data_IF_827112457709
#
_entry.id   IF_827112457709
#
_cell.length_a   1.000
_cell.length_b   1.000
_cell.length_c   1.000
_cell.angle_alpha   90.00
_cell.angle_beta   90.00
_cell.angle_gamma   90.00
#
_symmetry.space_group_name_H-M   'P 1'
#
loop_
_entity.id
_entity.type
_entity.pdbx_description
1 polymer ?
#
# COMPACT_ATOMS: atom_id res chain seq x y z
N UNK A 1 1.82 28.30 -24.23
CA UNK A 1 0.79 27.81 -23.89
C UNK A 1 -0.08 26.74 -24.55
N UNK A 2 0.16 26.13 -24.10
CA UNK A 2 -0.63 24.58 -24.66
C UNK A 2 -1.56 24.64 -25.28
N UNK A 3 -2.11 24.01 -26.62
CA UNK A 3 -3.33 23.89 -27.45
C UNK A 3 -4.05 23.05 -27.06
N UNK A 4 -5.70 23.81 -26.76
CA UNK A 4 -6.76 22.80 -26.73
C UNK A 4 -6.44 21.26 -27.30
N UNK A 5 -6.23 21.15 -27.75
CA UNK A 5 -5.81 19.15 -28.69
C UNK A 5 -4.56 18.85 -27.98
N UNK A 6 -3.49 19.11 -27.51
CA UNK A 6 -2.93 19.08 -26.14
C UNK A 6 -2.96 18.52 -24.78
N UNK A 7 -3.96 19.46 -24.31
CA UNK A 7 -4.39 19.71 -23.33
C UNK A 7 -5.22 18.37 -23.29
N UNK A 8 -6.36 18.48 -24.26
CA UNK A 8 -6.86 17.17 -23.82
C UNK A 8 -6.39 15.96 -24.15
N UNK A 9 -5.54 15.92 -24.87
CA UNK A 9 -4.35 14.46 -25.01
C UNK A 9 -3.51 14.64 -23.64
N UNK A 10 -2.78 15.55 -23.02
CA UNK A 10 -2.33 15.40 -21.48
C UNK A 10 -3.60 14.46 -20.74
N UNK A 11 -4.93 15.16 -20.47
CA UNK A 11 -6.17 14.47 -19.95
C UNK A 11 -6.29 13.19 -19.67
N UNK A 12 -6.40 12.86 -20.99
CA UNK A 12 -6.54 11.59 -21.70
C UNK A 12 -5.48 10.63 -20.85
N UNK A 13 -4.41 10.93 -21.07
CA UNK A 13 -2.78 10.31 -20.98
C UNK A 13 -3.48 9.84 -19.22
N UNK A 14 -3.19 11.08 -18.82
CA UNK A 14 -3.46 11.18 -17.55
C UNK A 14 -4.39 10.20 -16.66
N UNK A 15 -5.57 10.17 -16.85
CA UNK A 15 -6.21 9.24 -16.55
C UNK A 15 -6.47 7.81 -17.12
N UNK A 16 -5.53 7.51 -18.58
CA UNK A 16 -5.62 5.94 -18.54
C UNK A 16 -4.20 5.85 -17.83
N UNK A 17 -3.27 6.50 -16.99
CA UNK A 17 -2.11 6.11 -16.28
C UNK A 17 -2.39 6.00 -14.86
N UNK A 18 -3.51 6.95 -14.46
CA UNK A 18 -4.04 6.75 -13.29
C UNK A 18 -5.27 5.42 -13.06
N UNK A 19 -5.38 5.22 -14.38
CA UNK A 19 -6.22 3.87 -14.39
C UNK A 19 -5.66 2.59 -13.89
N UNK A 20 -4.26 2.48 -14.53
CA UNK A 20 -3.34 1.48 -14.48
C UNK A 20 -2.24 1.54 -13.00
N UNK A 21 -2.08 2.57 -12.90
CA UNK A 21 -1.60 3.08 -11.48
C UNK A 21 -2.28 2.51 -10.33
N UNK A 22 -3.20 2.59 -10.32
CA UNK A 22 -4.31 1.82 -9.23
C UNK A 22 -3.84 0.51 -9.35
N UNK A 23 -3.18 -0.51 -10.29
CA UNK A 23 -2.78 -1.85 -10.02
C UNK A 23 -1.25 -2.26 -9.89
N UNK A 24 -0.60 -1.15 -10.46
CA UNK A 24 1.09 -1.04 -10.51
C UNK A 24 1.37 -1.55 -9.36
N UNK A 25 2.55 -2.11 -9.66
CA UNK A 25 3.46 -2.06 -8.27
C UNK A 25 4.39 -0.57 -8.02
N UNK A 26 4.80 -0.53 -6.88
CA UNK A 26 5.15 0.79 -6.36
C UNK A 26 6.56 1.32 -7.20
N UNK A 27 7.78 0.49 -7.65
CA UNK A 27 8.98 0.64 -8.26
C UNK A 27 7.90 1.27 -10.33
N UNK A 28 7.15 0.25 -10.29
CA UNK A 28 6.83 0.69 -11.94
C UNK A 28 5.65 2.02 -11.62
N UNK A 29 5.16 2.49 -10.30
CA UNK A 29 4.29 3.92 -10.27
C UNK A 29 5.26 4.53 -10.06
N UNK A 30 6.74 4.82 -9.35
CA UNK A 30 7.36 5.69 -9.74
C UNK A 30 7.53 6.05 -10.99
N UNK A 31 8.17 4.74 -11.98
CA UNK A 31 8.92 4.80 -13.23
C UNK A 31 7.74 5.90 -14.24
N UNK A 32 6.46 5.26 -13.88
CA UNK A 32 5.45 6.01 -14.94
C UNK A 32 5.28 7.45 -14.30
N UNK A 33 5.22 7.72 -13.33
CA UNK A 33 4.72 8.95 -12.84
C UNK A 33 6.86 10.04 -13.45
N UNK A 34 7.48 9.44 -13.64
CA UNK A 34 8.90 10.37 -13.64
C UNK A 34 8.81 10.61 -15.53
N UNK A 35 7.94 9.76 -16.39
CA UNK A 35 7.63 9.45 -17.64
C UNK A 35 6.38 10.51 -18.29
N UNK A 36 5.77 10.96 -17.37
CA UNK A 36 4.48 12.31 -17.56
C UNK A 36 5.57 13.18 -17.53
N UNK A 37 5.12 14.14 -18.80
CA UNK A 37 5.05 15.26 -19.09
C UNK A 37 4.36 16.53 -18.16
N UNK A 38 5.16 17.74 -17.72
CA UNK A 38 4.22 18.44 -17.24
C UNK A 38 2.82 18.27 -16.68
N UNK A 39 1.99 18.84 -18.08
CA UNK A 39 0.92 19.09 -18.14
C UNK A 39 -0.07 17.46 -17.82
N UNK A 40 0.48 16.16 -18.22
CA UNK A 40 -0.39 15.20 -17.76
C UNK A 40 -0.32 14.79 -16.69
N UNK A 41 0.89 14.97 -16.22
CA UNK A 41 1.47 14.73 -13.97
C UNK A 41 0.61 16.09 -13.57
N UNK A 42 0.18 17.13 -13.66
CA UNK A 42 -0.90 17.79 -13.46
C UNK A 42 -2.08 17.25 -12.98
N UNK A 43 -2.18 16.77 -14.66
CA UNK A 43 -3.78 16.05 -14.47
C UNK A 43 -4.04 14.80 -13.46
N UNK A 44 -2.83 14.39 -13.71
CA UNK A 44 -2.84 12.57 -12.67
C UNK A 44 -2.66 13.70 -11.47
N UNK A 45 -2.09 14.36 -10.99
CA UNK A 45 -2.53 14.44 -9.51
C UNK A 45 -3.49 14.89 -9.27
N UNK A 46 -4.58 15.68 -10.02
CA UNK A 46 -6.22 15.61 -9.53
C UNK A 46 -6.58 14.47 -9.98
N UNK A 47 -6.78 13.40 -10.30
CA UNK A 47 -6.95 12.32 -10.32
C UNK A 47 -7.45 11.63 -8.83
N UNK A 48 -9.02 11.89 -8.61
CA UNK A 48 -9.87 11.58 -7.74
C UNK A 48 -9.36 10.04 -6.93
N UNK A 49 -9.37 9.05 -7.49
CA UNK A 49 -9.20 7.65 -7.89
C UNK A 49 -7.92 7.03 -7.29
N UNK A 50 -6.81 7.89 -7.59
CA UNK A 50 -5.67 7.52 -7.32
C UNK A 50 -5.12 6.38 -5.97
N UNK A 51 -4.86 5.31 -5.95
CA UNK A 51 -4.81 4.40 -4.88
C UNK A 51 -3.58 5.59 -3.85
N UNK A 52 -3.89 4.81 -2.52
CA UNK A 52 -3.27 5.83 -1.42
C UNK A 52 -1.73 5.54 -1.83
N UNK A 53 -1.39 4.14 -2.13
CA UNK A 53 0.15 4.03 -2.34
C UNK A 53 0.65 4.68 -3.73
N UNK A 54 -0.36 5.30 -4.79
CA UNK A 54 0.36 5.95 -5.38
C UNK A 54 0.50 7.61 -4.84
N UNK A 55 -0.32 7.91 -4.51
CA UNK A 55 -0.69 9.72 -3.96
C UNK A 55 0.57 9.59 -2.75
N UNK A 56 0.93 8.38 -2.11
CA UNK A 56 2.35 8.36 -1.24
C UNK A 56 3.58 8.40 -1.92
N UNK A 57 3.64 7.70 -3.30
CA UNK A 57 4.72 7.76 -4.16
C UNK A 57 4.74 9.32 -4.51
N UNK A 58 3.61 10.07 -5.30
CA UNK A 58 3.33 11.64 -5.66
C UNK A 58 3.96 12.14 -4.58
N UNK A 59 3.63 12.07 -3.51
CA UNK A 59 3.97 12.93 -2.17
C UNK A 59 5.69 13.05 -2.25
N UNK A 60 6.05 11.44 -1.91
CA UNK A 60 7.53 10.89 -1.58
C UNK A 60 8.00 11.57 -2.82
N UNK A 61 7.77 11.20 -3.96
CA UNK A 61 8.86 11.68 -5.23
C UNK A 61 8.67 13.34 -5.43
N UNK A 62 7.25 13.99 -5.71
CA UNK A 62 7.08 14.88 -5.99
C UNK A 62 7.56 15.92 -5.64
N UNK A 63 7.59 17.47 -6.39
CA UNK A 63 7.94 18.69 -5.75
C UNK A 63 7.01 19.29 -5.13
N UNK A 64 7.34 20.16 -4.84
CA UNK A 64 6.23 21.50 -4.35
C UNK A 64 4.62 21.71 -4.86
N UNK A 65 4.47 21.85 -6.21
CA UNK A 65 3.71 21.64 -7.01
C UNK A 65 2.90 20.66 -7.45
N UNK A 66 3.56 19.54 -7.31
CA UNK A 66 2.69 18.19 -6.91
C UNK A 66 2.06 18.18 -5.46
N UNK A 67 2.45 18.22 -4.81
CA UNK A 67 2.14 18.49 -3.49
C UNK A 67 0.74 19.26 -3.08
N UNK A 68 0.96 20.70 -3.94
CA UNK A 68 -0.53 21.35 -4.00
C UNK A 68 -1.01 20.62 -4.74
N UNK A 69 -1.38 20.17 -6.00
CA UNK A 69 -2.51 19.62 -6.91
C UNK A 69 -3.04 18.84 -5.66
N UNK A 70 -2.25 17.78 -5.19
CA UNK A 70 -2.78 16.67 -4.23
C UNK A 70 -3.63 17.30 -3.13
N UNK A 71 -3.01 18.18 -2.63
CA UNK A 71 -3.38 19.01 -1.83
C UNK A 71 -4.62 19.79 -2.26
N UNK A 72 -5.56 19.60 -3.38
CA UNK A 72 -6.41 20.20 -3.57
C UNK A 72 -7.56 19.37 -3.87
N UNK A 73 -7.32 17.68 -3.95
CA UNK A 73 -8.15 16.61 -4.55
C UNK A 73 -9.11 16.15 -3.33
N UNK A 74 -9.98 16.50 -3.82
CA UNK A 74 -10.95 16.40 -2.57
C UNK A 74 -11.68 15.35 -2.36
N UNK A 75 -11.41 14.21 -3.01
CA UNK A 75 -11.55 12.68 -2.93
C UNK A 75 -10.49 11.28 -3.19
N UNK A 76 -9.16 12.10 -3.10
CA UNK A 76 -7.92 11.19 -2.94
C UNK A 76 -8.19 10.04 -1.45
N UNK A 77 -8.53 9.07 -1.57
CA UNK A 77 -8.41 8.07 -0.22
C UNK A 77 -7.67 8.12 0.17
N UNK A 78 -7.65 8.39 1.92
CA UNK A 78 -6.04 8.38 2.67
C UNK A 78 -5.46 9.78 2.74
N UNK A 79 -5.98 10.62 2.44
CA UNK A 79 -5.56 11.87 3.20
C UNK A 79 -5.61 11.93 4.51
N UNK A 80 -4.21 12.04 4.78
CA UNK A 80 -3.95 13.26 5.96
C UNK A 80 -4.37 14.34 5.67
N UNK A 81 -5.85 14.94 5.70
CA UNK A 81 -6.67 16.19 5.04
C UNK A 81 -5.47 16.96 5.36
N UNK A 82 -5.61 18.16 4.54
CA UNK A 82 -4.85 19.69 5.09
C UNK A 82 -5.54 20.11 6.12
N UNK A 83 -4.77 19.83 7.50
CA UNK A 83 -4.51 20.01 8.85
C UNK A 83 -4.28 18.61 9.23
N UNK A 84 -3.98 17.00 8.77
CA UNK A 84 -3.21 16.53 9.81
C UNK A 84 -2.18 16.85 9.79
N UNK A 85 -1.38 16.51 11.17
CA UNK A 85 0.30 17.37 11.62
C UNK A 85 1.38 16.69 10.51
N UNK A 86 1.35 17.39 9.44
CA UNK A 86 3.01 17.20 8.97
C UNK A 86 3.93 17.11 9.37
N UNK A 87 5.11 16.34 9.37
CA UNK A 87 6.24 16.71 10.53
C UNK A 87 6.66 17.92 10.94
N UNK A 88 6.43 19.45 10.11
CA UNK A 88 6.26 20.60 10.36
C UNK A 88 5.53 20.93 11.45
N UNK A 89 4.62 20.41 11.67
CA UNK A 89 3.41 20.29 12.79
C UNK A 89 4.04 19.90 14.39
N UNK A 90 4.42 18.77 14.15
CA UNK A 90 4.96 17.82 15.42
C UNK A 90 6.34 18.59 15.62
N UNK A 91 7.17 18.39 14.66
CA UNK A 91 8.30 19.65 15.07
C UNK A 91 8.22 20.65 15.40
N UNK A 92 7.01 21.55 15.36
CA UNK A 92 6.00 22.84 16.21
C UNK A 92 5.76 22.64 17.55
N UNK A 93 5.68 21.21 17.92
CA UNK A 93 4.89 21.28 19.34
C UNK A 93 5.26 21.04 20.41
N UNK A 94 4.98 22.37 21.65
CA UNK A 94 5.92 22.59 22.52
C UNK A 94 5.71 21.78 23.42
N UNK A 95 6.71 21.23 24.20
CA UNK A 95 6.63 20.38 25.56
C UNK A 95 5.75 20.90 26.37
N UNK A 96 4.93 20.36 26.93
CA UNK A 96 3.68 20.52 28.08
C UNK A 96 4.99 20.84 28.70
N UNK A 97 3.88 21.43 29.57
CA UNK A 97 4.93 21.69 30.88
C UNK A 97 4.47 20.90 31.84
N UNK A 98 3.55 20.45 32.08
CA UNK A 98 3.33 19.46 33.31
C UNK A 98 4.28 17.98 33.03
N UNK A 99 4.96 18.28 31.88
CA UNK A 99 6.31 16.96 31.41
C UNK A 99 7.70 17.62 32.10
N UNK A 100 7.74 18.71 31.65
CA UNK A 100 9.03 19.60 32.43
C UNK A 100 9.48 19.39 33.46
N UNK A 101 8.75 18.84 35.38
CA UNK A 101 9.18 18.37 36.10
C UNK A 101 9.91 16.96 36.02
N UNK A 102 8.77 16.03 35.27
CA UNK A 102 9.99 14.42 35.03
C UNK A 102 10.71 14.45 34.40
N UNK A 103 10.76 15.41 33.29
CA UNK A 103 11.96 15.48 32.64
C UNK A 103 13.26 15.75 33.75
N UNK A 104 13.24 17.11 34.18
CA UNK A 104 13.76 17.54 35.10
C UNK A 104 14.58 16.65 36.24
N UNK A 105 14.19 16.04 36.66
CA UNK A 105 14.03 15.21 37.81
C UNK A 105 14.79 13.75 36.52
N UNK A 106 14.23 13.41 35.89
CA UNK A 106 15.26 12.66 35.38
C UNK A 106 16.57 12.60 34.36
N UNK A 107 16.89 13.84 33.90
CA UNK A 107 17.77 14.89 33.43
C UNK A 107 18.68 15.57 34.51
N UNK A 108 18.36 15.59 35.23
CA UNK A 108 18.49 16.51 36.42
C UNK A 108 19.61 18.04 36.47
N UNK A 109 18.60 18.49 35.78
CA UNK A 109 18.70 19.75 34.82
C UNK A 109 17.62 19.97 34.01
N UNK A 110 17.00 21.16 33.47
CA UNK A 110 16.16 21.79 32.93
C UNK A 110 16.62 21.24 31.73
N UNK A 111 15.64 21.02 30.84
CA UNK A 111 15.21 20.83 29.40
C UNK A 111 15.54 21.69 28.48
N UNK A 112 15.55 23.05 28.95
CA UNK A 112 15.88 24.04 28.05
C UNK A 112 17.22 24.90 28.18
N UNK A 113 17.96 24.05 29.47
CA UNK A 113 19.24 24.48 29.58
C UNK A 113 20.70 24.47 28.49
N UNK A 114 20.46 23.59 28.16
CA UNK A 114 20.53 23.18 26.70
C UNK A 114 20.33 21.49 25.42
N UNK A 115 20.97 21.52 24.85
CA UNK A 115 20.49 20.51 23.79
C UNK A 115 20.47 18.98 24.35
N UNK A 116 19.53 18.26 24.31
CA UNK A 116 19.75 16.59 24.52
C UNK A 116 21.21 15.64 24.04
N UNK A 117 21.67 15.18 24.20
CA UNK A 117 22.63 14.24 23.92
C UNK A 117 22.14 13.50 23.02
N UNK A 118 22.54 12.50 22.49
CA UNK A 118 22.14 11.78 21.86
C UNK A 118 21.66 10.59 23.05
N UNK A 119 22.37 9.93 23.76
CA UNK A 119 22.28 8.91 25.11
C UNK A 119 21.12 9.49 25.46
N UNK A 120 21.20 10.75 26.41
CA UNK A 120 19.95 10.75 26.60
C UNK A 120 18.56 10.74 25.92
N UNK A 121 18.51 11.79 24.89
CA UNK A 121 17.21 11.13 24.06
C UNK A 121 17.17 9.72 23.45
N UNK A 122 17.71 9.05 23.39
CA UNK A 122 17.81 7.45 23.44
C UNK A 122 16.78 6.64 24.51
N UNK A 123 17.56 7.30 25.64
CA UNK A 123 17.22 7.12 27.08
C UNK A 123 15.90 7.48 27.50
N UNK A 124 14.99 8.66 26.99
CA UNK A 124 14.16 9.14 27.10
C UNK A 124 12.78 8.57 26.50
N UNK A 125 13.30 8.38 25.06
CA UNK A 125 12.26 7.62 24.29
C UNK A 125 12.14 5.90 24.58
N UNK A 126 13.03 5.74 24.94
CA UNK A 126 12.85 3.82 25.58
C UNK A 126 11.81 3.85 26.82
N UNK A 127 12.09 4.78 27.71
CA UNK A 127 11.16 5.23 28.98
C UNK A 127 9.45 5.13 28.48
N UNK A 128 9.58 6.17 27.63
CA UNK A 128 8.13 6.77 27.48
C UNK A 128 7.48 6.98 26.40
N UNK A 129 8.05 5.71 25.29
CA UNK A 129 7.63 5.26 24.37
C UNK A 129 6.26 4.17 24.45
N UNK A 130 6.44 3.67 25.32
CA UNK A 130 5.34 2.18 25.24
C UNK A 130 4.18 2.34 25.45
N UNK A 131 3.64 3.33 25.57
CA UNK A 131 2.39 3.92 25.71
C UNK A 131 1.36 4.12 24.27
N UNK A 132 2.42 4.98 23.49
CA UNK A 132 2.32 5.92 22.05
C UNK A 132 3.44 6.85 21.87
N UNK A 133 3.16 7.59 20.70
CA UNK A 133 3.72 8.58 20.27
C UNK A 133 3.78 9.96 20.96
N UNK A 134 2.88 10.32 21.27
CA UNK A 134 2.50 11.44 22.59
C UNK A 134 3.87 11.91 23.15
N UNK A 135 4.01 11.43 23.90
CA UNK A 135 5.12 11.78 24.94
C UNK A 135 6.27 12.01 24.30
N UNK A 136 6.59 10.48 23.70
CA UNK A 136 8.22 10.85 22.30
C UNK A 136 8.42 11.86 21.42
N UNK A 137 6.52 12.53 20.90
CA UNK A 137 6.94 13.60 20.31
C UNK A 137 6.90 15.19 21.33
N UNK A 138 6.52 15.01 22.13
CA UNK A 138 6.53 16.29 22.94
C UNK A 138 8.57 16.56 23.67
N UNK A 139 9.15 14.90 23.95
CA UNK A 139 11.05 14.87 23.90
C UNK A 139 11.65 15.20 22.84
N UNK A 140 10.99 14.73 21.62
CA UNK A 140 11.49 15.18 20.36
C UNK A 140 11.51 16.58 19.77
N UNK A 141 10.38 17.30 20.36
CA UNK A 141 10.53 18.82 20.16
C UNK A 141 11.41 19.74 21.28
N UNK A 142 11.79 19.17 22.18
CA UNK A 142 13.43 19.88 22.91
C UNK A 142 14.52 19.80 21.54
N UNK A 143 15.27 20.96 21.88
CA UNK A 143 16.35 21.11 21.34
C UNK A 143 17.32 19.75 21.69
N UNK A 144 17.91 18.66 20.40
CA UNK A 144 18.31 17.99 20.58
C UNK A 144 19.59 17.49 19.59
N UNK A 145 21.00 16.86 19.65
CA UNK A 145 21.88 16.59 18.88
C UNK A 145 22.00 14.93 18.71
N UNK A 146 20.51 14.36 17.65
CA UNK A 146 20.37 13.12 17.61
C UNK A 146 21.61 13.03 15.94
N UNK A 147 22.51 12.18 15.68
CA UNK A 147 22.64 11.76 14.63
C UNK A 147 21.63 10.81 14.08
N UNK A 148 21.31 10.48 13.04
CA UNK A 148 20.21 9.42 12.42
C UNK A 148 21.46 7.53 12.45
N UNK A 149 22.51 7.97 12.69
CA UNK A 149 23.55 6.96 12.69
C UNK A 149 23.45 6.42 14.13
N UNK A 150 24.13 6.83 15.13
CA UNK A 150 24.13 6.67 16.63
C UNK A 150 22.55 6.01 16.95
N UNK A 151 21.55 6.93 16.30
CA UNK A 151 20.28 6.52 16.63
C UNK A 151 20.14 4.98 16.37
N UNK A 152 19.76 4.60 15.07
CA UNK A 152 19.48 3.77 14.36
C UNK A 152 20.67 2.47 14.96
N UNK A 153 22.26 2.55 15.26
CA UNK A 153 22.90 1.80 15.70
C UNK A 153 22.33 1.15 17.50
N UNK A 154 21.64 2.31 18.20
CA UNK A 154 20.91 1.81 19.69
C UNK A 154 19.79 0.92 19.07
N UNK A 155 18.94 1.39 18.54
CA UNK A 155 17.92 0.97 18.15
C UNK A 155 18.19 -0.43 17.59
N UNK A 156 19.22 -0.77 16.87
CA UNK A 156 19.44 -1.90 16.58
C UNK A 156 19.56 -3.25 17.67
N UNK A 157 20.73 -2.67 18.40
CA UNK A 157 21.22 -2.87 19.50
C UNK A 157 20.09 -3.58 20.67
N UNK A 158 19.16 -2.45 21.06
CA UNK A 158 18.16 -2.86 21.86
C UNK A 158 17.00 -1.52 21.49
N UNK A 159 15.80 -2.60 20.63
CA UNK A 159 14.86 -1.78 20.18
C UNK A 159 13.76 -0.82 21.13
N UNK A 160 13.73 0.02 20.12
CA UNK A 160 13.28 0.86 20.61
C UNK A 160 11.18 1.09 21.06
N UNK A 161 11.02 1.37 21.88
CA UNK A 161 9.23 1.16 21.55
C UNK A 161 8.68 1.35 20.87
N UNK A 162 7.27 0.75 20.36
CA UNK A 162 6.86 1.28 18.89
C UNK A 162 6.46 2.97 19.05
N UNK A 163 5.95 3.54 20.13
CA UNK A 163 5.38 5.00 20.33
C UNK A 163 6.98 5.68 19.80
N UNK A 164 7.74 5.77 20.53
CA UNK A 164 9.18 6.24 20.09
C UNK A 164 9.35 6.15 18.71
N UNK A 165 9.39 4.85 17.85
CA UNK A 165 9.56 4.54 16.52
C UNK A 165 8.64 5.16 15.77
N UNK A 166 7.16 5.16 15.97
CA UNK A 166 6.21 5.81 15.69
C UNK A 166 6.64 7.47 15.65
N UNK A 167 6.83 8.27 16.71
CA UNK A 167 7.06 9.85 16.93
C UNK A 167 8.72 10.19 15.90
N UNK A 168 9.26 9.11 15.99
CA UNK A 168 10.24 9.50 15.22
C UNK A 168 10.17 9.67 13.49
N UNK A 169 9.29 8.67 12.98
CA UNK A 169 9.19 8.47 11.34
C UNK A 169 7.93 9.82 11.33
N UNK A 170 7.59 10.48 12.91
CA UNK A 170 6.78 11.59 12.46
C UNK A 170 7.73 13.22 12.45
N UNK A 171 8.33 13.45 13.18
CA UNK A 171 9.43 14.34 13.31
C UNK A 171 10.01 14.60 12.08
N UNK A 172 10.81 14.06 11.49
CA UNK A 172 12.08 14.54 10.35
C UNK A 172 11.68 13.75 9.62
N UNK A 173 12.63 14.36 8.17
CA UNK A 173 13.41 13.77 7.42
C UNK A 173 14.26 12.82 7.68
N UNK A 174 14.07 11.44 8.24
CA UNK A 174 15.34 10.81 8.31
C UNK A 174 15.45 9.76 6.85
N UNK A 175 17.02 9.92 6.97
CA UNK A 175 17.56 9.40 5.79
C UNK A 175 16.58 7.78 5.54
N UNK A 176 16.41 7.19 4.09
CA UNK A 176 15.62 6.17 3.73
C UNK A 176 16.02 4.93 4.46
N UNK A 177 17.16 4.73 4.82
CA UNK A 177 18.44 3.91 5.27
C UNK A 177 18.06 3.31 6.97
N UNK A 178 17.64 4.66 7.62
CA UNK A 178 17.48 4.86 8.90
C UNK A 178 15.76 4.41 9.32
N UNK A 179 14.64 4.53 7.91
CA UNK A 179 13.79 4.31 8.02
C UNK A 179 13.42 3.11 7.95
N UNK A 180 14.03 2.14 7.10
CA UNK A 180 13.91 1.06 7.04
C UNK A 180 14.71 0.30 8.24
N UNK A 181 15.62 0.74 9.10
CA UNK A 181 16.47 0.13 9.90
C UNK A 181 15.09 0.14 11.26
N UNK A 182 14.69 0.92 11.42
CA UNK A 182 13.78 1.47 12.71
C UNK A 182 12.67 0.22 12.31
N UNK A 183 12.22 0.47 11.34
CA UNK A 183 10.82 -0.92 10.92
C UNK A 183 11.36 -2.46 10.94
N UNK A 184 12.44 -2.33 10.68
CA UNK A 184 12.93 -3.48 10.74
C UNK A 184 13.41 -4.41 11.97
N UNK A 185 13.45 -3.51 13.27
CA UNK A 185 12.89 -4.38 14.74
C UNK A 185 12.47 -3.46 15.00
N UNK A 186 11.15 -4.22 14.86
CA UNK A 186 9.92 -4.33 15.73
C UNK A 186 10.08 -4.39 17.49
N UNK A 187 9.85 -3.16 17.96
CA UNK A 187 9.58 -2.52 18.87
C UNK A 187 9.34 -3.70 20.21
N UNK A 188 10.08 -3.71 21.73
CA UNK A 188 9.40 -4.47 22.35
C UNK A 188 7.93 -4.74 22.96
N UNK A 189 7.14 -3.91 22.40
CA UNK A 189 5.72 -3.59 22.77
C UNK A 189 5.19 -4.77 21.63
N UNK A 190 4.41 -5.66 21.89
CA UNK A 190 3.16 -6.56 21.14
C UNK A 190 2.20 -6.46 20.86
N UNK A 191 1.45 -5.31 21.57
CA UNK A 191 0.20 -4.94 21.08
C UNK A 191 0.42 -3.54 20.09
N UNK A 192 1.42 -3.10 20.04
CA UNK A 192 1.21 -1.74 18.92
C UNK A 192 2.52 -1.81 17.64
N UNK A 193 2.65 -2.64 17.86
CA UNK A 193 4.11 -2.86 16.31
C UNK A 193 3.83 -2.53 15.11
N UNK A 194 2.61 -2.91 14.96
CA UNK A 194 2.28 -2.51 13.60
C UNK A 194 2.03 -0.88 13.33
N UNK A 195 1.82 -0.22 14.78
CA UNK A 195 1.27 1.29 14.32
C UNK A 195 2.79 1.77 13.66
N UNK A 196 4.03 1.41 13.49
CA UNK A 196 5.19 2.61 12.76
C UNK A 196 4.96 2.18 11.53
N UNK A 197 5.01 0.76 11.03
CA UNK A 197 4.40 0.34 9.63
C UNK A 197 3.17 1.45 9.12
N UNK A 198 1.97 1.56 9.42
CA UNK A 198 0.93 1.65 8.87
C UNK A 198 1.15 3.50 9.06
N UNK A 199 1.47 3.70 9.61
CA UNK A 199 2.53 5.38 9.76
C UNK A 199 3.47 5.70 9.14
N UNK A 200 4.44 4.96 8.53
CA UNK A 200 5.28 5.37 7.67
C UNK A 200 4.79 5.03 6.46
N UNK A 201 3.69 4.50 6.13
CA UNK A 201 3.37 3.92 4.41
C UNK A 201 2.25 5.13 4.48
N UNK A 202 1.40 5.61 5.51
CA UNK A 202 0.63 7.04 5.49
C UNK A 202 1.43 8.02 5.07
N UNK A 203 2.24 8.14 5.77
CA UNK A 203 3.38 9.33 5.77
C UNK A 203 4.34 9.25 4.35
N UNK A 204 4.03 8.60 3.53
CA UNK A 204 5.22 8.75 2.39
C UNK A 204 6.62 8.23 2.63
N UNK A 205 6.29 7.49 3.88
CA UNK A 205 8.22 7.00 4.21
C UNK A 205 8.71 5.91 3.63
N UNK A 206 7.74 4.86 3.07
CA UNK A 206 8.25 3.54 2.36
C UNK A 206 6.92 3.07 1.94
N UNK A 207 6.67 2.51 0.93
CA UNK A 207 6.10 2.01 0.19
C UNK A 207 5.61 0.33 1.19
N UNK A 208 4.86 -0.12 0.45
CA UNK A 208 4.21 -1.53 0.60
C UNK A 208 5.52 -2.54 0.36
N UNK A 209 5.90 -2.93 -0.77
CA UNK A 209 7.39 -3.06 -1.62
C UNK A 209 8.43 -3.14 -0.43
N UNK A 210 8.67 -1.72 -0.11
CA UNK A 210 9.82 -1.72 0.88
C UNK A 210 9.35 -1.89 2.53
N UNK A 211 8.33 -1.76 3.10
CA UNK A 211 7.92 -2.70 4.01
C UNK A 211 8.04 -4.35 3.77
N UNK A 212 7.61 -5.35 2.68
CA UNK A 212 7.56 -6.66 2.50
C UNK A 212 9.22 -6.99 2.33
N UNK A 213 10.64 -5.91 2.43
CA UNK A 213 11.64 -6.36 1.81
C UNK A 213 12.36 -5.98 3.01
N UNK A 214 11.92 -4.77 3.88
CA UNK A 214 12.62 -4.63 5.01
C UNK A 214 11.96 -5.00 6.59
N UNK A 215 11.12 -5.55 6.81
CA UNK A 215 10.47 -5.32 7.85
C UNK A 215 10.83 -7.53 8.68
N UNK A 216 11.27 -7.11 9.85
CA UNK A 216 11.76 -8.58 10.09
C UNK A 216 11.36 -8.73 11.83
N UNK A 217 10.93 -9.85 12.10
CA UNK A 217 11.17 -11.01 11.43
C UNK A 217 9.78 -11.38 10.38
N UNK A 218 10.69 -12.01 9.35
CA UNK A 218 9.45 -12.46 8.02
C UNK A 218 8.10 -12.94 8.76
N UNK A 219 7.54 -13.56 10.12
CA UNK A 219 6.20 -13.27 10.32
C UNK A 219 5.23 -12.28 10.45
N UNK A 220 6.11 -10.87 10.72
CA UNK A 220 5.67 -9.71 10.99
C UNK A 220 4.84 -9.43 9.45
N UNK A 221 5.92 -9.33 8.01
CA UNK A 221 5.17 -9.25 7.05
C UNK A 221 3.75 -9.75 6.87
N UNK A 222 3.78 -11.10 6.81
CA UNK A 222 3.11 -11.65 6.87
C UNK A 222 1.45 -11.23 8.01
N UNK A 223 1.67 -10.84 8.75
CA UNK A 223 0.25 -10.71 9.64
C UNK A 223 -0.03 -8.92 9.53
N UNK A 224 1.09 -8.17 9.11
CA UNK A 224 0.34 -6.77 7.87
C UNK A 224 -0.51 -7.14 7.17
N UNK A 225 -0.74 -8.59 6.65
CA UNK A 225 -2.24 -8.16 5.88
C UNK A 225 -2.93 -9.11 6.18
N UNK A 226 -3.27 -8.86 7.36
CA UNK A 226 -4.24 -9.64 8.59
C UNK A 226 -4.80 -8.26 9.42
N UNK A 227 -4.19 -7.33 9.57
CA UNK A 227 -4.80 -6.39 10.31
C UNK A 227 -5.94 -5.70 11.30
N UNK A 228 -7.19 -6.79 10.26
CA UNK A 228 -8.69 -6.41 10.27
C UNK A 228 -8.94 -6.48 11.81
N UNK A 229 -8.45 -7.36 12.71
CA UNK A 229 -9.10 -7.49 14.58
C UNK A 229 -8.62 -6.40 15.17
N UNK A 230 -7.65 -5.67 14.75
CA UNK A 230 -6.27 -4.55 15.40
C UNK A 230 -6.92 -3.31 16.17
N UNK A 231 -7.67 -3.11 17.26
CA UNK A 231 -7.74 -1.73 18.08
C UNK A 231 -7.00 -0.61 17.91
N UNK A 232 -7.51 0.42 17.08
CA UNK A 232 -6.49 1.33 17.20
C UNK A 232 -6.19 1.41 15.53
N UNK A 233 -5.00 2.24 14.80
CA UNK A 233 -3.95 2.65 13.90
C UNK A 233 -4.38 1.14 12.85
N UNK A 234 -5.12 1.13 11.78
CA UNK A 234 -5.40 0.07 11.10
C UNK A 234 -5.15 0.26 9.43
N UNK A 235 -4.93 -0.30 8.77
CA UNK A 235 -4.85 -0.51 7.36
C UNK A 235 -6.53 0.00 6.63
N UNK A 236 -6.36 1.42 5.60
CA UNK A 236 -7.50 1.50 4.96
C UNK A 236 -7.99 0.52 4.04
N UNK A 237 -8.61 0.33 3.48
CA UNK A 237 -8.95 -0.85 2.02
C UNK A 237 -8.08 -0.86 1.29
N UNK A 238 -7.57 0.47 0.49
CA UNK A 238 -6.57 0.89 -0.26
C UNK A 238 -5.10 0.24 0.06
N UNK A 239 -4.93 0.86 1.47
CA UNK A 239 -3.53 -0.25 1.85
C UNK A 239 -3.69 -1.30 2.22
N UNK A 240 -5.04 -1.73 2.42
CA UNK A 240 -4.94 -3.41 2.56
C UNK A 240 -4.72 -4.35 1.52
N UNK A 241 -5.07 -3.73 0.67
CA UNK A 241 -4.78 -4.61 -0.89
C UNK A 241 -3.44 -3.79 -1.32
N UNK A 242 -2.53 -2.97 -1.33
CA UNK A 242 -1.53 -3.02 -1.58
C UNK A 242 -0.33 -3.59 -0.75
N UNK A 243 -0.62 -3.64 0.56
CA UNK A 243 -0.12 -4.34 1.22
C UNK A 243 -0.20 -6.52 1.02
N UNK A 244 -1.48 -6.49 0.34
CA UNK A 244 -1.58 -7.80 0.52
C UNK A 244 -0.97 -8.24 -0.82
N UNK A 245 -0.87 -7.51 -2.08
CA UNK A 245 -0.81 -7.69 -3.32
C UNK A 245 1.12 -7.51 -3.41
N UNK A 246 2.19 -6.82 -2.30
CA UNK A 246 2.86 -6.73 -2.25
C UNK A 246 3.43 -8.43 -1.76
N UNK A 247 2.48 -8.84 -0.52
CA UNK A 247 2.62 -9.93 0.25
C UNK A 247 2.88 -11.14 -1.08
N UNK A 248 1.75 -11.10 -1.77
CA UNK A 248 1.19 -12.21 -2.65
C UNK A 248 2.65 -12.36 -3.99
N UNK A 249 3.13 -10.99 -4.32
CA UNK A 249 4.40 -10.90 -5.04
C UNK A 249 5.55 -11.57 -4.23
N UNK A 250 5.93 -11.11 -3.08
CA UNK A 250 6.74 -12.14 -2.30
C UNK A 250 6.84 -13.42 -2.45
N UNK A 251 5.45 -13.70 -2.20
CA UNK A 251 5.15 -15.25 -2.07
C UNK A 251 4.81 -16.61 -3.50
N UNK A 252 5.28 -15.30 -4.48
CA UNK A 252 4.75 -16.23 -6.10
C UNK A 252 5.87 -16.87 -6.16
N UNK A 253 7.13 -17.29 -5.56
CA UNK A 253 7.92 -18.90 -6.14
C UNK A 253 7.23 -19.53 -5.23
N UNK A 254 6.75 -19.49 -4.00
CA UNK A 254 5.90 -20.91 -3.80
C UNK A 254 4.67 -21.57 -4.40
N UNK A 255 4.30 -20.69 -5.53
CA UNK A 255 3.40 -21.24 -6.79
C UNK A 255 1.91 -22.08 -5.79
N UNK A 256 1.88 -23.16 -6.26
CA UNK A 256 0.35 -23.40 -5.89
C UNK A 256 0.43 -24.61 -4.97
N UNK A 257 2.19 -24.77 -4.71
CA UNK A 257 2.83 -26.26 -3.61
C UNK A 257 2.02 -26.24 -2.51
N UNK A 258 1.33 -27.25 -1.87
CA UNK A 258 1.26 -26.78 -0.59
C UNK A 258 1.70 -27.08 0.19
N UNK A 259 2.83 -28.27 -0.16
CA UNK A 259 3.87 -28.66 0.96
C UNK A 259 5.04 -27.09 1.11
N UNK A 260 5.34 -26.21 -0.01
CA UNK A 260 6.24 -24.79 0.26
C UNK A 260 5.20 -23.95 1.04
N UNK A 261 3.68 -24.10 0.88
CA UNK A 261 3.26 -23.12 2.12
C UNK A 261 3.22 -23.86 3.43
N UNK A 262 2.68 -25.07 3.60
CA UNK A 262 3.47 -25.98 5.02
C UNK A 262 4.56 -24.97 5.46
N UNK A 263 5.63 -24.88 4.63
CA UNK A 263 7.11 -25.22 4.76
C UNK A 263 7.62 -23.66 5.28
N UNK A 264 6.30 -22.65 4.77
CA UNK A 264 6.37 -21.09 5.07
C UNK A 264 5.87 -20.83 6.58
N UNK A 265 4.67 -21.80 6.56
CA UNK A 265 3.82 -21.78 8.02
C UNK A 265 4.80 -22.32 9.18
N UNK A 266 5.71 -23.02 8.80
CA UNK A 266 6.71 -23.65 9.81
C UNK A 266 7.72 -22.89 10.40
N UNK A 267 8.30 -22.46 9.43
CA UNK A 267 9.44 -21.62 9.78
C UNK A 267 9.73 -19.99 9.41
N UNK A 268 8.06 -19.47 9.29
CA UNK A 268 8.32 -18.09 9.61
C UNK A 268 8.31 -17.59 11.11
N UNK A 269 7.36 -17.98 12.51
CA UNK A 269 7.92 -17.60 13.40
C UNK A 269 9.14 -17.51 14.14
N UNK A 270 9.78 -18.21 13.85
CA UNK A 270 11.26 -18.01 13.92
C UNK A 270 12.44 -17.76 13.07
N UNK A 271 12.20 -17.61 11.75
CA UNK A 271 12.70 -16.87 10.78
C UNK A 271 13.51 -15.46 11.04
N UNK A 272 14.31 -15.24 11.54
CA UNK A 272 15.01 -13.71 11.72
C UNK A 272 14.98 -12.93 10.77
N UNK A 273 15.01 -13.22 9.36
CA UNK A 273 15.04 -12.56 8.33
C UNK A 273 14.18 -11.94 7.72
N UNK A 274 13.69 -11.41 6.85
CA UNK A 274 12.48 -10.69 5.69
C UNK A 274 12.06 -11.81 5.27
N UNK A 275 10.51 -11.92 4.91
CA UNK A 275 9.54 -12.42 3.85
C UNK A 275 10.24 -12.76 2.80
N UNK A 276 11.27 -12.02 1.60
CA UNK A 276 11.62 -12.68 0.70
C UNK A 276 12.48 -13.53 0.67
N UNK A 277 13.27 -13.49 1.60
CA UNK A 277 14.95 -14.19 2.12
C UNK A 277 13.96 -15.62 2.44
N UNK A 278 12.98 -15.72 3.27
CA UNK A 278 12.76 -16.81 3.81
C UNK A 278 12.35 -17.19 2.29
N UNK A 279 11.29 -17.43 1.54
CA UNK A 279 10.67 -17.71 0.47
C UNK A 279 11.60 -18.26 -0.94
N UNK A 280 12.96 -17.25 -0.87
CA UNK A 280 13.43 -17.73 -1.15
C UNK A 280 14.42 -19.39 -0.77
N UNK A 281 14.83 -19.22 0.64
CA UNK A 281 15.56 -20.55 1.02
C UNK A 281 14.34 -21.78 0.80
N UNK A 282 12.88 -21.59 0.81
CA UNK A 282 12.19 -22.63 1.12
C UNK A 282 11.98 -23.44 -0.40
N UNK A 283 12.03 -21.99 -1.25
CA UNK A 283 12.09 -22.80 -2.29
C UNK A 283 13.45 -23.61 -2.83
N UNK A 284 14.63 -23.27 -2.22
CA UNK A 284 15.69 -23.62 -2.47
C UNK A 284 16.06 -24.65 -1.81
N UNK A 285 14.71 -25.69 -0.73
CA UNK A 285 14.89 -26.42 0.30
C UNK A 285 16.65 -26.49 1.22
N UNK A 286 17.05 -24.82 1.48
CA UNK A 286 17.76 -24.29 2.46
C UNK A 286 17.85 -24.19 3.62
N UNK A 287 16.94 -24.68 4.00
CA UNK A 287 16.32 -24.14 5.38
C UNK A 287 16.44 -25.30 6.23
N UNK A 288 17.23 -24.97 7.13
CA UNK A 288 17.36 -26.33 8.46
C UNK A 288 16.31 -25.99 8.92
N UNK A 289 15.92 -27.47 9.90
CA UNK A 289 14.85 -27.64 11.52
C UNK A 289 14.54 -26.64 11.89
N UNK A 290 13.27 -25.90 12.18
CA UNK A 290 12.98 -24.80 12.60
C UNK A 290 13.48 -24.66 14.07
N UNK A 291 13.91 -23.53 14.92
CA UNK A 291 13.77 -24.20 16.46
C UNK A 291 12.52 -24.04 17.00
N UNK A 292 11.62 -24.87 17.41
CA UNK A 292 10.18 -24.87 18.18
C UNK A 292 10.09 -23.29 19.18
N UNK A 293 9.40 -22.54 18.38
CA UNK A 293 8.77 -21.52 18.81
C UNK A 293 7.64 -21.59 19.44
N UNK A 294 7.42 -20.42 20.05
CA UNK A 294 5.96 -20.22 20.76
C UNK A 294 5.22 -19.95 19.50
N UNK A 295 3.58 -20.15 19.28
CA UNK A 295 2.63 -20.02 17.96
C UNK A 295 3.02 -18.63 17.86
N UNK A 296 2.46 -18.14 16.64
CA UNK A 296 2.44 -16.78 16.32
C UNK A 296 0.74 -16.53 15.97
N UNK A 297 -0.03 -15.63 16.90
CA UNK A 297 -1.06 -15.55 16.63
C UNK A 297 -1.70 -15.11 15.46
N UNK A 298 -2.58 -15.28 14.74
CA UNK A 298 -3.12 -15.15 13.89
C UNK A 298 -2.03 -15.17 12.19
N UNK A 299 -1.52 -15.75 12.66
CA UNK A 299 -0.46 -16.05 11.29
C UNK A 299 -0.84 -17.09 10.38
N UNK A 300 -1.33 -18.35 10.95
CA UNK A 300 -2.13 -19.06 9.37
C UNK A 300 -3.24 -18.34 9.65
N UNK A 301 -4.14 -17.59 9.51
CA UNK A 301 -5.15 -17.01 9.15
C UNK A 301 -4.80 -15.83 7.91
N UNK A 302 -3.20 -15.36 8.61
CA UNK A 302 -2.45 -14.62 7.59
C UNK A 302 -2.29 -15.12 6.16
N UNK A 303 -1.22 -15.99 6.21
CA UNK A 303 -1.40 -16.75 4.82
C UNK A 303 -2.74 -17.45 4.39
N UNK A 304 -3.65 -18.12 5.04
CA UNK A 304 -4.42 -18.61 4.49
C UNK A 304 -5.35 -17.19 3.71
N UNK A 305 -5.26 -16.16 4.50
CA UNK A 305 -5.68 -15.26 3.02
C UNK A 305 -5.14 -14.73 2.02
N UNK A 306 -3.96 -15.01 1.65
CA UNK A 306 -2.80 -15.03 0.87
C UNK A 306 -2.41 -15.96 -0.19
N UNK A 307 -3.31 -17.50 0.58
CA UNK A 307 -2.75 -18.41 -0.54
C UNK A 307 -3.27 -18.34 -1.58
N UNK A 308 -3.18 -19.22 -3.12
CA UNK A 308 -4.22 -19.36 -3.40
C UNK A 308 -5.90 -20.30 -3.55
N UNK A 309 -6.98 -19.43 -3.43
CA UNK A 309 -8.02 -20.21 -3.18
C UNK A 309 -7.76 -21.41 -4.63
N UNK A 310 -8.66 -22.31 -4.29
CA UNK A 310 -8.92 -23.32 -5.63
C UNK A 310 -9.26 -23.15 -6.05
N UNK A 311 -9.99 -22.76 -7.36
CA UNK A 311 -10.94 -22.74 -8.63
C UNK A 311 -12.13 -23.49 -8.13
N UNK A 312 -13.48 -23.11 -7.83
CA UNK A 312 -14.44 -23.94 -7.80
C UNK A 312 -15.29 -24.01 -8.80
N UNK A 313 -15.01 -24.52 -10.28
CA UNK A 313 -16.78 -23.93 -10.92
C UNK A 313 -17.49 -24.87 -10.57
N UNK A 314 -18.84 -24.35 -11.05
CA UNK A 314 -19.98 -24.89 -11.12
C UNK A 314 -20.52 -24.30 -12.45
N UNK A 315 -20.10 -25.09 -13.72
CA UNK A 315 -20.50 -24.92 -15.30
C UNK A 315 -21.87 -25.08 -15.01
N UNK A 316 -22.55 -24.46 -15.94
CA UNK A 316 -24.18 -24.41 -16.40
C UNK A 316 -24.30 -23.33 -17.54
N UNK A 317 -26.03 -23.32 -17.92
CA UNK A 317 -26.18 -22.67 -18.66
C UNK A 317 -26.66 -21.69 -18.05
N UNK A 318 -27.22 -21.01 -17.36
CA UNK A 318 -27.35 -19.84 -16.03
C UNK A 318 -26.07 -19.11 -16.06
N UNK A 319 -24.67 -19.88 -15.84
CA UNK A 319 -23.59 -19.32 -16.02
C UNK A 319 -22.74 -18.93 -17.69
N UNK A 320 -23.03 -19.55 -18.78
CA UNK A 320 -23.65 -19.21 -19.95
C UNK A 320 -23.76 -18.17 -20.29
N UNK A 321 -25.47 -17.90 -19.54
CA UNK A 321 -26.03 -16.71 -20.14
C UNK A 321 -25.21 -15.24 -19.04
N UNK A 322 -25.34 -15.64 -17.91
CA UNK A 322 -24.62 -14.70 -17.41
C UNK A 322 -23.49 -14.00 -17.75
N UNK A 323 -22.70 -14.57 -18.56
CA UNK A 323 -21.39 -14.12 -19.26
C UNK A 323 -21.79 -13.64 -20.50
N UNK A 324 -22.34 -14.04 -21.19
CA UNK A 324 -23.29 -13.48 -22.40
C UNK A 324 -23.72 -12.25 -22.05
N UNK A 325 -24.75 -11.68 -21.08
CA UNK A 325 -25.45 -10.32 -20.53
C UNK A 325 -24.03 -9.48 -20.49
N UNK A 326 -22.86 -9.97 -19.89
CA UNK A 326 -21.85 -8.90 -19.45
C UNK A 326 -21.63 -8.21 -20.69
N UNK A 327 -21.53 -8.86 -21.96
CA UNK A 327 -21.26 -8.26 -23.01
C UNK A 327 -22.47 -6.99 -23.61
N UNK A 328 -23.64 -6.99 -23.26
CA UNK A 328 -24.85 -6.37 -23.42
C UNK A 328 -24.52 -5.27 -22.22
N UNK A 329 -24.63 -4.26 -22.41
CA UNK A 329 -25.23 -2.75 -21.66
C UNK A 329 -27.08 -2.87 -21.51
N UNK A 330 -27.68 -3.01 -20.49
CA UNK A 330 -28.63 -2.96 -19.74
C UNK A 330 -29.52 -1.79 -20.16
N UNK A 331 -30.78 -1.70 -20.05
CA UNK A 331 -31.88 -0.48 -19.96
C UNK A 331 -31.28 0.81 -18.80
N UNK A 332 -30.88 0.10 -17.85
CA UNK A 332 -30.12 0.99 -17.00
C UNK A 332 -29.44 0.32 -15.77
N UNK A 333 -28.35 1.31 -15.50
CA UNK A 333 -27.06 1.11 -14.78
C UNK A 333 -27.42 0.68 -13.27
N UNK A 334 -28.59 0.77 -13.02
CA UNK A 334 -28.79 -0.33 -11.68
C UNK A 334 -29.71 -1.47 -11.81
N UNK A 335 -30.43 -1.83 -12.99
CA UNK A 335 -30.51 -2.90 -13.48
C UNK A 335 -29.40 -3.78 -13.40
N UNK A 336 -28.10 -2.98 -14.57
CA UNK A 336 -27.04 -4.06 -14.49
C UNK A 336 -26.20 -4.13 -12.96
N UNK A 337 -26.12 -3.12 -12.07
CA UNK A 337 -25.67 -3.66 -10.55
C UNK A 337 -26.45 -4.77 -10.20
N UNK A 338 -27.92 -4.47 -9.95
CA UNK A 338 -29.04 -5.31 -9.82
C UNK A 338 -28.37 -6.82 -10.23
N UNK A 339 -28.55 -7.28 -11.33
CA UNK A 339 -28.01 -8.00 -12.20
C UNK A 339 -26.97 -8.75 -11.74
N UNK A 340 -25.77 -8.21 -11.97
CA UNK A 340 -24.51 -8.20 -11.23
C UNK A 340 -24.51 -8.79 -10.12
N UNK A 341 -25.30 -8.52 -9.24
CA UNK A 341 -25.11 -8.77 -7.87
C UNK A 341 -25.94 -9.88 -7.16
N UNK A 342 -26.97 -10.13 -7.93
CA UNK A 342 -27.45 -11.25 -8.18
C UNK A 342 -26.82 -12.55 -8.68
N UNK A 343 -26.31 -12.80 -9.91
CA UNK A 343 -25.35 -13.45 -10.30
C UNK A 343 -23.37 -13.72 -9.19
N UNK A 344 -23.68 -12.78 -8.94
CA UNK A 344 -22.35 -12.78 -7.84
C UNK A 344 -23.02 -13.58 -6.88
N UNK A 345 -24.05 -12.72 -6.17
CA UNK A 345 -24.51 -13.51 -5.14
C UNK A 345 -25.17 -15.67 -4.94
N UNK A 346 -25.46 -15.82 -6.07
CA UNK A 346 -25.82 -16.92 -7.42
C UNK A 346 -24.69 -18.10 -7.20
N UNK A 347 -23.49 -17.56 -7.06
CA UNK A 347 -22.23 -18.16 -7.68
C UNK A 347 -22.27 -18.01 -9.37
N UNK A 348 -22.90 -17.62 -10.18
CA UNK A 348 -23.15 -17.77 -11.45
C UNK A 348 -21.93 -17.11 -12.04
N UNK A 349 -21.48 -15.82 -11.80
CA UNK A 349 -20.30 -15.06 -11.52
C UNK A 349 -19.44 -15.26 -10.83
N UNK A 350 -17.63 -14.96 -11.23
CA UNK A 350 -16.87 -14.82 -10.68
C UNK A 350 -16.90 -12.95 -10.54
N UNK A 351 -15.91 -12.74 -9.94
CA UNK A 351 -15.15 -11.10 -9.82
C UNK A 351 -14.26 -11.07 -11.17
N UNK A 352 -13.52 -12.16 -11.32
CA UNK A 352 -12.86 -11.97 -12.58
C UNK A 352 -13.92 -12.07 -13.95
N UNK A 353 -14.86 -12.70 -14.10
CA UNK A 353 -15.74 -13.14 -15.10
C UNK A 353 -16.57 -11.24 -15.56
N UNK A 354 -16.59 -10.89 -14.26
CA UNK A 354 -17.77 -8.85 -14.37
C UNK A 354 -16.08 -8.62 -14.87
N UNK A 355 -15.05 -8.39 -14.26
CA UNK A 355 -13.85 -7.55 -14.77
C UNK A 355 -13.16 -8.02 -16.58
N UNK A 356 -13.40 -9.09 -16.75
CA UNK A 356 -13.10 -9.26 -17.82
C UNK A 356 -14.20 -9.15 -19.11
N UNK A 357 -15.09 -8.81 -18.96
CA UNK A 357 -16.29 -8.85 -19.96
C UNK A 357 -17.57 -7.43 -19.58
N UNK A 358 -16.91 -7.07 -18.37
CA UNK A 358 -17.74 -5.55 -18.32
C UNK A 358 -17.16 -4.39 -18.03
N UNK A 359 -16.03 -4.87 -17.17
CA UNK A 359 -15.09 -3.47 -17.42
C UNK A 359 -14.65 -2.81 -18.81
N UNK A 360 -14.68 -3.46 -19.97
CA UNK A 360 -14.36 -2.84 -20.92
C UNK A 360 -15.60 -2.35 -21.60
N UNK A 361 -16.63 -2.92 -21.80
CA UNK A 361 -18.00 -2.03 -22.23
C UNK A 361 -18.57 -1.01 -21.34
N UNK A 362 -18.33 -0.93 -20.15
CA UNK A 362 -18.39 -0.12 -19.20
C UNK A 362 -17.83 1.28 -19.38
N UNK A 363 -16.13 0.77 -19.87
CA UNK A 363 -15.04 2.32 -20.39
C UNK A 363 -15.33 2.87 -21.51
N UNK A 364 -16.09 2.24 -22.79
CA UNK A 364 -16.63 2.60 -23.99
C UNK A 364 -17.18 3.60 -23.82
N UNK A 365 -18.09 3.52 -22.49
CA UNK A 365 -19.55 4.28 -22.35
C UNK A 365 -19.45 5.17 -21.39
N UNK A 366 -18.86 5.91 -20.11
CA UNK A 366 -18.62 6.97 -19.58
C UNK A 366 -17.07 7.62 -18.98
N UNK A 367 -17.18 9.09 -19.62
CA UNK A 367 -16.29 9.78 -18.88
C UNK A 367 -16.83 10.39 -17.56
N UNK A 368 -18.26 10.17 -17.48
CA UNK A 368 -18.41 10.57 -15.56
C UNK A 368 -19.26 9.98 -14.84
N UNK A 369 -19.74 8.59 -14.66
CA UNK A 369 -20.70 8.23 -13.92
C UNK A 369 -20.43 7.17 -13.03
N UNK A 370 -18.85 6.59 -12.70
CA UNK A 370 -18.94 5.18 -11.81
C UNK A 370 -19.05 5.70 -10.56
N UNK A 371 -18.90 7.26 -10.14
CA UNK A 371 -19.22 7.54 -8.52
C UNK A 371 -19.77 8.64 -8.66
N UNK A 372 -20.39 9.30 -8.84
CA UNK A 372 -21.47 10.42 -8.03
C UNK A 372 -21.40 10.53 -6.85
N UNK A 373 -21.79 11.68 -6.60
CA UNK A 373 -21.41 12.29 -5.68
C UNK A 373 -22.37 12.08 -4.80
N UNK A 374 -21.01 10.52 -3.42
CA UNK A 374 -21.77 11.21 -2.17
C UNK A 374 -21.08 11.55 -1.06
N UNK A 375 -21.89 12.54 -0.96
CA UNK A 375 -21.33 13.64 0.30
C UNK A 375 -21.56 12.48 2.03
N UNK A 376 -20.36 12.66 2.18
CA UNK A 376 -19.35 12.35 4.00
C UNK A 376 -19.76 10.64 4.02
N UNK A 377 -18.40 10.66 5.78
CA UNK A 377 -17.39 9.45 5.66
C UNK A 377 -18.23 8.51 6.26
N UNK A 378 -17.88 7.35 6.38
CA UNK A 378 -17.66 6.03 7.44
C UNK A 378 -18.93 5.79 8.05
N UNK A 379 -18.93 4.12 7.93
CA UNK A 379 -19.12 3.27 8.29
C UNK A 379 -19.55 1.86 7.52
N UNK A 380 -18.86 0.70 8.00
CA UNK A 380 -18.96 -0.38 7.58
C UNK A 380 -17.86 -1.01 6.71
N UNK A 381 -17.50 -2.09 6.72
CA UNK A 381 -16.60 -3.54 6.21
C UNK A 381 -16.62 -3.44 5.36
N UNK A 382 -15.49 -3.23 3.80
CA UNK A 382 -15.79 -3.29 2.35
C UNK A 382 -16.58 -4.92 2.40
N UNK A 383 -17.72 -5.18 1.98
CA UNK A 383 -17.91 -6.76 1.34
C UNK A 383 -17.01 -7.62 1.20
N UNK A 384 -16.57 -8.42 1.24
CA UNK A 384 -15.56 -9.22 0.76
C UNK A 384 -15.60 -9.92 -0.42
N UNK A 385 -16.49 -9.64 -1.15
CA UNK A 385 -16.86 -9.77 -3.30
C UNK A 385 -15.99 -8.60 -3.17
N UNK A 386 -15.96 -7.39 -3.27
CA UNK A 386 -14.95 -6.14 -3.33
C UNK A 386 -13.62 -6.10 -3.46
N UNK A 387 -12.83 -6.86 -2.46
CA UNK A 387 -11.94 -7.54 -1.71
C UNK A 387 -11.08 -8.34 -2.85
N UNK A 388 -12.05 -9.24 -3.20
CA UNK A 388 -12.32 -10.60 -4.33
C UNK A 388 -11.81 -10.17 -5.18
N UNK A 389 -12.60 -8.84 -5.65
CA UNK A 389 -12.33 -8.72 -7.10
C UNK A 389 -11.40 -7.75 -7.33
N UNK A 390 -10.62 -6.95 -6.70
CA UNK A 390 -9.37 -6.19 -6.52
C UNK A 390 -8.36 -6.70 -6.67
N UNK A 391 -8.06 -8.32 -5.80
CA UNK A 391 -7.01 -8.69 -5.89
C UNK A 391 -7.15 -9.96 -6.83
N UNK A 392 -8.11 -10.14 -7.74
CA UNK A 392 -7.64 -10.52 -9.00
C UNK A 392 -7.82 -9.48 -10.47
N UNK A 393 -7.87 -8.37 -9.96
CA UNK A 393 -7.66 -7.30 -10.87
C UNK A 393 -6.11 -7.38 -10.79
N UNK A 394 -5.60 -7.00 -9.32
CA UNK A 394 -4.33 -7.59 -9.82
C UNK A 394 -3.32 -8.49 -9.56
N UNK A 395 -3.57 -9.67 -9.82
CA UNK A 395 -3.56 -10.30 -10.44
C UNK A 395 -3.85 -10.81 -11.77
N UNK A 396 -4.65 -10.47 -12.53
CA UNK A 396 -4.15 -10.43 -14.24
C UNK A 396 -3.41 -9.49 -14.57
N UNK A 397 -3.07 -8.27 -14.10
CA UNK A 397 -2.29 -7.10 -14.21
C UNK A 397 -0.70 -7.64 -13.99
N UNK A 398 -0.57 -8.29 -12.86
CA UNK A 398 0.55 -9.27 -12.88
C UNK A 398 1.02 -10.49 -13.65
N UNK A 399 0.16 -10.79 -13.65
CA UNK A 399 -0.06 -12.22 -15.01
C UNK A 399 0.66 -11.27 -15.85
N UNK A 400 0.10 -10.20 -16.85
CA UNK A 400 0.29 -9.76 -17.98
C UNK A 400 1.30 -9.09 -17.87
N UNK A 401 1.53 -8.20 -17.23
CA UNK A 401 2.74 -7.19 -17.37
C UNK A 401 3.50 -7.01 -16.12
N UNK A 402 3.81 -8.26 -15.27
CA UNK A 402 4.60 -8.41 -14.36
C UNK A 402 4.96 -7.12 -13.59
N UNK A 403 6.25 -6.96 -13.44
CA UNK A 403 7.11 -5.59 -12.82
C UNK A 403 7.90 -4.92 -14.13
N UNK A 404 7.47 -5.02 -15.18
CA UNK A 404 8.12 -4.48 -16.68
C UNK A 404 7.39 -2.99 -16.77
N UNK A 405 8.65 -1.60 -16.27
CA UNK A 405 7.81 -0.74 -16.46
C UNK A 405 7.32 -0.04 -17.93
N UNK A 406 8.32 -0.70 -19.10
CA UNK A 406 8.05 -0.29 -20.49
C UNK A 406 6.45 -1.31 -20.49
N UNK A 407 6.24 -2.52 -20.53
CA UNK A 407 4.72 -2.60 -20.87
C UNK A 407 4.12 -1.97 -19.94
N UNK A 408 3.78 -1.57 -18.89
CA UNK A 408 3.22 -0.64 -17.99
C UNK A 408 2.88 0.40 -18.93
N UNK A 409 4.03 1.24 -19.30
CA UNK A 409 4.00 2.23 -20.06
C UNK A 409 3.57 2.12 -21.61
N UNK A 410 3.71 1.02 -22.10
CA UNK A 410 3.29 0.99 -23.80
C UNK A 410 1.91 0.82 -23.61
N UNK A 411 1.49 -0.23 -22.40
CA UNK A 411 -0.30 -0.05 -21.97
C UNK A 411 -0.94 1.23 -21.99
N UNK A 412 -0.55 1.99 -21.23
CA UNK A 412 -0.68 3.18 -20.80
C UNK A 412 -0.68 4.62 -22.08
N UNK A 413 0.67 4.61 -22.75
CA UNK A 413 0.44 5.57 -23.74
C UNK A 413 -0.48 4.96 -25.44
N UNK A 414 -0.92 3.73 -25.38
CA UNK A 414 -1.97 3.22 -26.55
C UNK A 414 -2.88 3.03 -25.81
N UNK A 415 -3.43 3.14 -24.75
CA UNK A 415 -5.17 2.93 -24.44
C UNK A 415 -5.78 3.84 -24.49
N UNK A 416 -5.08 5.70 -24.66
CA UNK A 416 -6.37 6.51 -25.31
C UNK A 416 -6.69 5.92 -26.81
N UNK A 417 -5.99 5.75 -27.60
CA UNK A 417 -6.47 5.59 -28.99
C UNK A 417 -6.75 3.63 -29.18
N UNK A 418 -6.57 3.10 -28.40
CA UNK A 418 -7.02 1.26 -28.86
C UNK A 418 -8.58 1.15 -28.62
N UNK A 419 -8.80 0.77 -30.23
CA UNK A 419 -10.20 0.60 -30.23
C UNK A 419 -10.69 -0.64 -29.86
N UNK A 420 -10.16 -1.40 -29.08
CA UNK A 420 -10.55 -2.23 -28.49
C UNK A 420 -10.40 -2.88 -26.92
N UNK A 421 -11.11 -3.76 -26.18
CA UNK A 421 -10.86 -4.00 -24.82
C UNK A 421 -9.72 -3.76 -24.37
N UNK A 422 -9.23 -3.35 -22.71
CA UNK A 422 -7.72 -3.45 -21.66
C UNK A 422 -7.51 -5.02 -21.72
N UNK A 423 -8.35 -5.82 -21.82
CA UNK A 423 -7.27 -7.56 -22.19
C UNK A 423 -6.89 -7.80 -23.14
N UNK A 424 -7.43 -7.33 -24.35
CA UNK A 424 -7.25 -7.58 -25.81
C UNK A 424 -5.75 -6.79 -26.16
N UNK A 425 -5.72 -5.50 -25.71
CA UNK A 425 -4.50 -4.60 -25.13
C UNK A 425 -3.42 -5.39 -24.61
N UNK A 426 -3.69 -5.69 -23.11
CA UNK A 426 -2.80 -6.65 -22.73
C UNK A 426 -2.38 -7.70 -22.97
N UNK A 427 -3.44 -8.59 -23.55
CA UNK A 427 -2.93 -9.95 -24.66
C UNK A 427 -1.83 -9.42 -25.56
N UNK A 428 -2.01 -8.68 -26.36
CA UNK A 428 -0.79 -8.10 -27.45
C UNK A 428 0.17 -7.35 -26.86
N UNK A 429 -0.01 -6.73 -26.07
CA UNK A 429 1.50 -5.97 -25.52
C UNK A 429 2.36 -7.16 -24.69
N UNK A 430 1.64 -8.38 -24.04
CA UNK A 430 2.20 -9.46 -23.66
C UNK A 430 2.99 -10.33 -24.84
N UNK A 431 2.16 -10.63 -25.64
CA UNK A 431 2.68 -11.15 -26.79
C UNK A 431 3.90 -10.79 -27.64
N UNK A 432 4.03 -9.28 -27.54
CA UNK A 432 5.29 -8.36 -28.48
C UNK A 432 4.66 -8.25 -29.47
N UNK A 433 3.17 -8.09 -29.81
CA UNK A 433 2.55 -7.52 -31.27
C UNK A 433 2.60 -6.89 -31.54
N UNK A 434 2.28 -5.96 -32.43
CA UNK A 434 1.79 -4.09 -33.00
C UNK A 434 0.67 -3.98 -32.73
N UNK A 435 0.95 -2.87 -31.91
CA UNK A 435 -0.73 -2.97 -31.28
C UNK A 435 -1.20 -1.96 -31.61
N UNK A 436 -0.82 -1.23 -32.78
CA UNK A 436 -1.61 0.12 -33.94
C UNK A 436 -2.89 -0.32 -34.86
N UNK A 437 -2.72 -1.65 -34.92
CA UNK A 437 -3.99 -2.35 -35.78
C UNK A 437 -4.29 -1.38 -37.07
N UNK A 438 -3.55 -0.40 -37.72
CA UNK A 438 -3.39 0.21 -38.56
C UNK A 438 -2.46 -0.53 -39.73
N UNK A 439 -2.89 -0.76 -41.00
CA UNK A 439 -1.78 -1.10 -41.77
C UNK A 439 -0.53 0.15 -41.47
#
# INVERSE_FOLDING_TARGET
MPTAEEDRTSRRLAWCVAHLLRHAPDHVVTDMIGRLDEPAFKYLCRDEWLAASTVTLLLRHGGTADRTYVARNPRVVGRPLPGLPGPARYARRRTPQELLPVLRAELGRDPGEGPLTAAELIGLLRRHGRRGPRVPLDILALGHNADPEPLLAEHLRSPLPAGSVEALLLVGDLPRETVHGLLATAAADERSWHRPAVRAVRMGRVTHEELVAHVTPAHRTLLLTGLTGARGLRWSLPERTGMRTAVARALRPLRDDPRLWAELLRHAPAFPGTLPVLVARIVRGTLQEPAEGPPVPGLAEAVRSVAPRPAEPVAGVDRELALASLAVPMESVQEDIRWVRDCLARGLLTGEDVIRHKAPACWALDEDHWLGEVDHPDRHEPPAPVLAARAEADRLFALALGSDPDAWWRVASTLPDFAGTLPHLLLRVTEGGSVSGRP
#
